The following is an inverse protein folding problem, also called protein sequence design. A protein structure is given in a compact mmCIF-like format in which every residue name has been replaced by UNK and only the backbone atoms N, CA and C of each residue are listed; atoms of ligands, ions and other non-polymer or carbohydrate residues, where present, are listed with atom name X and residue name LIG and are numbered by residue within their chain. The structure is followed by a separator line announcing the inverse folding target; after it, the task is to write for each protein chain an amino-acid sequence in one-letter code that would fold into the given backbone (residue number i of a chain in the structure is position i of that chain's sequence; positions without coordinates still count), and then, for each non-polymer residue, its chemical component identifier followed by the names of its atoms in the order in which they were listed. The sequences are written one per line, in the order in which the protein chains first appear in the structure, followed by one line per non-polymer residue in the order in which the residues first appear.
data_IF_614682099154
#
_entry.id   IF_614682099154
#
_cell.length_a   1.000
_cell.length_b   1.000
_cell.length_c   1.000
_cell.angle_alpha   90.00
_cell.angle_beta   90.00
_cell.angle_gamma   90.00
#
_symmetry.space_group_name_H-M   'P 1'
#
loop_
_entity.id
_entity.type
_entity.pdbx_description
1 polymer ?
#
# COMPACT_ATOMS: atom_id res chain seq x y z
N UNK A 1 -13.36 -5.26 -1.40
CA UNK A 1 -11.83 -5.03 -2.36
C UNK A 1 -10.60 -5.28 -1.73
N UNK A 2 -9.20 -5.84 -2.08
CA UNK A 2 -8.17 -5.97 -1.26
C UNK A 2 -7.58 -5.03 -2.53
N UNK A 3 -7.09 -4.11 -2.21
CA UNK A 3 -5.97 -3.43 -3.04
C UNK A 3 -5.02 -3.71 -2.42
N UNK A 4 -3.47 -4.38 -3.38
CA UNK A 4 -2.61 -4.34 -3.07
C UNK A 4 -1.66 -3.52 -3.52
N UNK A 5 -1.14 -2.86 -2.64
CA UNK A 5 0.01 -1.99 -3.37
C UNK A 5 1.46 -2.21 -3.06
N UNK A 6 1.76 -2.38 -4.35
CA UNK A 6 3.44 -2.89 -4.97
C UNK A 6 4.29 -1.65 -4.26
N UNK A 7 5.23 -1.69 -3.10
CA UNK A 7 6.25 -0.55 -2.82
C UNK A 7 7.50 -1.25 -2.66
N UNK A 8 8.07 -1.34 -4.21
CA UNK A 8 8.88 -2.43 -4.15
C UNK A 8 10.57 -1.15 -3.71
N UNK A 9 10.62 0.00 -4.52
CA UNK A 9 11.98 0.52 -5.16
C UNK A 9 12.04 1.56 -3.39
N UNK A 10 11.33 2.40 -3.37
CA UNK A 10 11.44 3.30 -2.02
C UNK A 10 11.37 2.65 -0.86
N UNK A 11 11.18 1.32 -0.46
CA UNK A 11 11.50 0.20 0.61
C UNK A 11 12.68 -0.31 0.22
N UNK A 12 13.26 -0.17 -0.61
CA UNK A 12 14.96 -1.17 -0.94
C UNK A 12 15.74 0.55 -0.35
N UNK A 13 15.38 1.44 -1.18
CA UNK A 13 15.91 2.97 -0.85
C UNK A 13 16.23 3.66 0.64
N UNK A 14 15.01 3.34 0.96
CA UNK A 14 14.71 4.03 2.64
C UNK A 14 13.33 2.57 2.91
N UNK A 15 14.17 1.52 3.80
CA UNK A 15 13.13 0.61 4.09
C UNK A 15 12.16 1.12 5.33
N UNK A 16 12.55 1.55 6.17
CA UNK A 16 11.71 2.07 7.12
C UNK A 16 10.29 3.42 6.76
N UNK A 17 10.75 4.39 5.99
CA UNK A 17 9.80 5.15 5.28
C UNK A 17 8.65 4.67 4.38
N UNK A 18 9.59 3.61 3.23
CA UNK A 18 8.77 3.30 2.31
C UNK A 18 7.98 1.78 2.81
N UNK A 19 8.23 1.49 3.40
CA UNK A 19 7.32 0.47 4.45
C UNK A 19 5.82 1.11 4.98
N UNK A 20 6.28 1.95 5.67
CA UNK A 20 5.20 3.34 6.24
C UNK A 20 4.58 3.40 5.28
N UNK A 21 4.95 4.29 4.21
CA UNK A 21 4.15 4.72 2.68
C UNK A 21 3.20 3.68 2.64
N UNK A 22 3.80 2.36 2.40
CA UNK A 22 3.03 1.24 2.08
C UNK A 22 1.62 1.17 2.30
N UNK A 23 2.12 0.67 4.48
CA UNK A 23 1.12 0.96 4.71
C UNK A 23 0.08 2.14 4.98
N UNK A 24 0.53 2.80 5.36
CA UNK A 24 -0.38 4.07 4.87
C UNK A 24 -1.20 4.82 3.57
N UNK A 25 -0.48 3.99 2.42
CA UNK A 25 -1.16 3.77 1.25
C UNK A 25 -2.57 2.98 1.20
N UNK A 26 -2.30 1.47 1.66
CA UNK A 26 -3.42 0.51 1.93
C UNK A 26 -4.51 1.08 2.51
N UNK A 27 -4.26 1.76 3.93
CA UNK A 27 -5.18 2.37 4.88
C UNK A 27 -5.76 3.28 4.06
N UNK A 28 -5.45 3.88 3.20
CA UNK A 28 -6.08 5.55 2.50
C UNK A 28 -6.57 5.31 1.19
N UNK A 29 -6.39 3.57 0.92
CA UNK A 29 -7.56 3.15 -0.30
C UNK A 29 -8.38 2.57 -0.07
N UNK A 30 -8.39 2.11 1.11
CA UNK A 30 -9.69 1.54 1.80
C UNK A 30 -10.75 2.34 2.56
N UNK A 31 -9.61 3.90 2.95
CA UNK A 31 -10.60 5.19 3.48
C UNK A 31 -11.50 5.77 2.23
N UNK A 32 -10.96 5.46 0.68
CA UNK A 32 -11.34 5.99 -0.46
C UNK A 32 -12.13 5.02 -0.54
N UNK A 33 -12.62 3.70 -0.30
CA UNK A 33 -13.84 2.92 -0.64
C UNK A 33 -15.86 3.72 -1.27
N UNK A 34 -16.03 3.87 -2.09
CA UNK A 34 -17.36 4.19 -2.20
C UNK A 34 -17.29 5.64 -1.78
N UNK A 35 -18.33 6.51 -1.01
CA UNK A 35 -18.36 7.34 -0.46
C UNK A 35 -17.41 7.56 0.63
N UNK A 36 -16.06 6.83 1.10
CA UNK A 36 -15.98 6.58 2.20
C UNK A 36 -16.21 5.29 3.32
N UNK A 37 -14.83 4.80 3.85
CA UNK A 37 -15.01 3.77 4.52
C UNK A 37 -13.84 3.53 5.51
N UNK A 38 -13.82 2.64 5.99
CA UNK A 38 -12.98 2.50 7.53
C UNK A 38 -11.94 1.28 7.31
N UNK A 39 -10.55 1.74 7.74
CA UNK A 39 -9.53 0.34 7.60
C UNK A 39 -10.02 -0.68 9.26
N UNK A 40 -9.50 -1.69 9.28
CA UNK A 40 -9.89 -2.71 9.85
C UNK A 40 -8.60 -3.34 10.50
N UNK A 41 -7.89 -3.96 9.50
CA UNK A 41 -6.53 -4.63 9.71
C UNK A 41 -5.96 -4.56 8.51
N UNK A 42 -4.92 -4.53 8.53
CA UNK A 42 -3.90 -4.82 8.11
C UNK A 42 -2.75 -5.78 7.70
N UNK A 43 -2.21 -6.33 6.55
CA UNK A 43 -1.31 -7.15 6.39
C UNK A 43 -0.25 -6.41 5.30
N UNK A 44 1.00 -7.50 5.76
CA UNK A 44 2.71 -7.04 4.87
C UNK A 44 3.12 -8.26 4.59
N UNK A 45 3.71 -8.06 3.39
CA UNK A 45 4.18 -9.52 2.87
C UNK A 45 5.40 -8.97 2.23
N UNK A 46 6.94 -9.61 2.31
CA UNK A 46 7.99 -9.26 1.79
C UNK A 46 8.94 -9.95 0.74
N UNK A 47 8.94 -9.49 0.17
CA UNK A 47 10.25 -10.75 -1.17
C UNK A 47 10.88 -10.34 -0.79
N UNK A 48 12.26 -10.55 -0.74
CA UNK A 48 13.88 -10.16 -1.46
C UNK A 48 15.03 -11.32 -1.46
N UNK A 49 16.20 -11.17 -1.84
CA UNK A 49 17.08 -12.02 -1.83
C UNK A 49 17.32 -12.35 -0.25
N UNK A 50 18.00 -14.01 -0.75
CA UNK A 50 18.55 -14.51 0.67
C UNK A 50 19.43 -13.76 1.42
N UNK A 51 18.93 -13.33 2.99
CA UNK A 51 19.71 -12.55 3.67
C UNK A 51 21.20 -13.02 3.97
N UNK A 52 21.34 -13.84 3.78
CA UNK A 52 23.06 -14.47 4.16
C UNK A 52 23.34 -13.78 5.67
N UNK A 53 22.91 -14.25 6.41
CA UNK A 53 22.90 -14.29 8.04
C UNK A 53 24.42 -15.18 8.46
N UNK A 54 24.31 -15.44 9.54
CA UNK A 54 26.17 -15.43 10.01
C UNK A 54 26.42 -17.11 9.84
N UNK A 55 25.05 -17.65 9.51
CA UNK A 55 25.19 -19.24 9.43
C UNK A 55 24.88 -19.49 7.81
N UNK A 56 26.02 -19.37 7.03
CA UNK A 56 25.65 -19.91 5.70
C UNK A 56 24.71 -20.97 5.64
N UNK A 57 23.77 -21.11 4.70
CA UNK A 57 23.09 -22.41 4.34
C UNK A 57 23.46 -22.65 2.67
N UNK A 58 23.13 -23.83 2.69
CA UNK A 58 23.88 -24.39 1.15
C UNK A 58 23.25 -23.56 -0.16
N UNK A 59 21.65 -23.20 0.06
CA UNK A 59 21.16 -22.85 -1.15
C UNK A 59 21.51 -21.17 -1.37
N UNK A 60 22.39 -21.14 0.00
CA UNK A 60 22.62 -19.27 -0.19
C UNK A 60 23.91 -19.23 -0.93
N UNK A 61 24.13 -19.99 -1.60
CA UNK A 61 25.68 -20.08 -2.31
C UNK A 61 25.35 -20.41 -4.34
N UNK A 62 24.45 -20.50 -3.90
CA UNK A 62 23.91 -20.46 -5.83
C UNK A 62 24.19 -19.39 -7.04
N UNK A 63 24.14 -18.57 -6.00
CA UNK A 63 24.09 -17.21 -6.86
C UNK A 63 25.49 -15.98 -6.03
N UNK A 64 25.77 -15.59 -6.67
CA UNK A 64 27.31 -14.69 -6.03
C UNK A 64 26.23 -13.52 -5.28
N UNK A 65 26.97 -13.22 -3.89
CA UNK A 65 26.18 -11.84 -3.57
C UNK A 65 26.20 -10.74 -3.91
N UNK A 66 25.35 -10.37 -4.06
CA UNK A 66 25.03 -9.02 -4.60
C UNK A 66 25.94 -7.81 -4.03
N UNK A 67 25.98 -6.56 -4.73
CA UNK A 67 26.34 -5.40 -3.90
C UNK A 67 24.64 -4.88 -3.79
N UNK A 68 24.59 -4.63 -2.46
CA UNK A 68 23.24 -3.53 -2.30
C UNK A 68 23.76 -2.25 -2.26
N UNK A 69 23.19 -1.44 -2.99
CA UNK A 69 23.41 0.08 -2.93
C UNK A 69 23.44 0.50 -1.52
N UNK A 70 22.49 0.22 -0.74
CA UNK A 70 22.19 1.20 0.06
C UNK A 70 22.32 0.65 1.74
N UNK A 71 21.75 -0.85 2.02
CA UNK A 71 21.75 -1.61 3.21
C UNK A 71 21.46 -3.47 2.65
N UNK A 72 21.65 -4.33 3.48
CA UNK A 72 21.89 -5.78 2.77
C UNK A 72 20.25 -5.71 3.04
N UNK A 73 19.33 -7.60 2.79
CA UNK A 73 18.95 -7.87 2.92
C UNK A 73 17.78 -8.03 4.23
N UNK A 74 18.78 -8.55 4.59
CA UNK A 74 18.42 -8.49 6.30
C UNK A 74 17.80 -6.91 7.10
N UNK A 75 18.83 -5.72 6.95
CA UNK A 75 18.56 -4.56 7.74
C UNK A 75 17.32 -4.09 6.39
N UNK A 76 16.91 -4.62 5.74
CA UNK A 76 16.03 -3.93 4.74
C UNK A 76 14.65 -4.50 5.25
N UNK A 77 14.86 -5.87 5.65
CA UNK A 77 13.10 -6.14 6.11
C UNK A 77 13.24 -5.65 7.59
N UNK A 78 14.13 -5.85 8.65
CA UNK A 78 14.14 -5.36 10.08
C UNK A 78 13.59 -3.64 10.16
N UNK A 79 14.00 -2.85 8.85
CA UNK A 79 13.42 -1.48 8.98
C UNK A 79 12.64 -1.76 8.58
N UNK A 80 11.95 -2.51 7.07
CA UNK A 80 10.43 -2.17 6.81
C UNK A 80 9.46 -2.55 7.79
N UNK A 81 9.55 -4.00 8.38
CA UNK A 81 8.78 -4.52 9.39
C UNK A 81 8.57 -3.64 10.43
N UNK A 82 9.49 -2.61 11.17
CA UNK A 82 9.19 -1.58 11.97
C UNK A 82 8.35 -0.58 11.56
N UNK A 83 9.07 -0.28 9.96
CA UNK A 83 7.80 0.93 9.35
C UNK A 83 6.87 1.09 9.03
N UNK A 84 6.36 -0.10 8.88
CA UNK A 84 5.43 -0.65 8.45
C UNK A 84 4.38 -0.99 9.45
N UNK A 85 4.80 -1.22 10.68
CA UNK A 85 4.43 -1.70 11.62
C UNK A 85 3.97 -0.22 12.67
N UNK A 86 5.25 0.76 12.74
CA UNK A 86 5.09 2.07 13.32
C UNK A 86 3.96 3.05 12.70
N UNK A 87 3.44 2.46 11.30
CA UNK A 87 2.68 3.35 10.89
C UNK A 87 1.36 2.91 11.25
N UNK A 88 0.86 1.49 10.79
CA UNK A 88 -0.50 0.64 11.72
C UNK A 88 -0.58 1.31 12.80
N UNK A 89 0.45 1.06 14.02
CA UNK A 89 0.37 0.84 15.44
C UNK A 89 -0.09 3.06 15.97
N UNK A 90 0.68 3.42 15.11
CA UNK A 90 0.35 5.28 15.38
C UNK A 90 -1.35 5.66 15.02
N UNK A 91 -1.52 4.78 13.35
CA UNK A 91 -2.51 5.20 13.13
C UNK A 91 -3.64 4.52 13.94
N UNK A 92 -3.82 3.43 14.67
CA UNK A 92 -4.55 2.58 15.20
C UNK A 92 -5.13 1.29 14.11
N UNK A 93 -4.06 0.46 13.71
CA UNK A 93 -4.71 -0.33 12.52
C UNK A 93 -3.31 -1.37 12.76
N UNK A 94 -4.15 -3.02 13.39
CA UNK A 94 -3.13 -4.07 13.70
C UNK A 94 -2.30 -4.19 11.87
N UNK A 95 -1.14 -4.94 11.98
CA UNK A 95 -1.01 -5.48 10.68
C UNK A 95 -1.03 -6.98 11.39
N UNK A 96 -2.29 -7.92 10.94
CA UNK A 96 -2.81 -9.19 11.98
C UNK A 96 -1.83 -10.37 11.00
N UNK A 97 -1.27 -10.42 9.82
CA UNK A 97 -0.84 -11.44 8.94
C UNK A 97 0.21 -11.02 8.25
N UNK A 98 0.79 -11.90 7.71
CA UNK A 98 2.36 -11.46 6.82
C UNK A 98 3.14 -12.46 6.81
N UNK A 99 4.14 -12.10 5.79
CA UNK A 99 4.58 -13.58 5.74
C UNK A 99 5.97 -12.74 4.84
N UNK A 100 7.28 -13.68 4.76
CA UNK A 100 8.49 -13.44 4.33
C UNK A 100 8.95 -14.60 3.27
N UNK A 101 9.11 -14.16 1.93
CA UNK A 101 9.53 -15.31 0.71
C UNK A 101 11.30 -14.58 0.58
N UNK A 102 11.72 -15.50 -0.23
CA UNK A 102 13.34 -15.37 -0.49
C UNK A 102 13.48 -16.48 -1.58
N UNK A 103 14.11 -16.33 -2.65
CA UNK A 103 14.00 -16.65 -3.79
C UNK A 103 15.17 -16.34 -4.56
N UNK A 104 16.24 -17.31 -5.01
CA UNK A 104 17.20 -17.02 -5.97
C UNK A 104 17.28 -18.21 -6.82
N UNK A 105 17.75 -18.75 -7.99
CA UNK A 105 17.55 -19.46 -9.08
C UNK A 105 18.10 -19.27 -10.18
N UNK A 106 19.37 -20.57 -11.15
CA UNK A 106 19.44 -19.83 -12.53
C UNK A 106 18.95 -20.94 -13.12
N UNK A 107 18.33 -20.59 -14.27
CA UNK A 107 17.58 -21.70 -15.61
C UNK A 107 17.98 -21.24 -16.62
N UNK A 108 18.86 -22.52 -17.48
CA UNK A 108 18.90 -21.97 -18.71
C UNK A 108 19.48 -20.50 -19.21
N UNK A 109 20.46 -20.30 -18.10
CA UNK A 109 21.44 -18.85 -18.41
C UNK A 109 20.29 -17.56 -17.76
N UNK A 110 19.18 -17.99 -17.26
CA UNK A 110 18.89 -16.59 -16.91
C UNK A 110 18.60 -16.98 -15.20
N UNK A 111 18.65 -15.91 -14.56
CA UNK A 111 18.79 -15.45 -13.16
C UNK A 111 17.36 -15.36 -12.90
N UNK A 112 16.76 -15.82 -12.05
CA UNK A 112 15.51 -15.32 -10.78
C UNK A 112 15.31 -15.23 -9.56
N UNK A 113 15.06 -14.18 -9.29
CA UNK A 113 14.94 -13.15 -7.93
C UNK A 113 14.68 -12.37 -7.54
N UNK A 114 14.22 -11.94 -5.99
CA UNK A 114 13.80 -10.61 -5.97
C UNK A 114 15.26 -9.87 -5.74
N UNK A 115 15.45 -8.61 -6.85
CA UNK A 115 16.71 -7.99 -7.23
C UNK A 115 16.24 -6.72 -6.54
N UNK A 116 14.49 -6.22 -6.45
CA UNK A 116 13.93 -5.21 -5.47
C UNK A 116 13.56 -6.26 -4.31
N UNK A 117 13.41 -5.40 -3.53
CA UNK A 117 12.29 -5.66 -2.01
C UNK A 117 11.30 -5.40 -2.11
N UNK A 118 10.27 -6.57 -2.68
CA UNK A 118 9.21 -6.20 -2.78
C UNK A 118 8.47 -5.95 -1.76
N UNK A 119 7.46 -5.17 -1.29
CA UNK A 119 6.83 -4.92 -0.07
C UNK A 119 4.92 -5.10 -0.99
N UNK A 120 4.22 -6.23 -0.50
CA UNK A 120 3.13 -6.15 -0.71
C UNK A 120 1.59 -5.86 0.29
N UNK A 121 1.45 -4.64 0.41
CA UNK A 121 0.68 -3.94 1.31
C UNK A 121 -0.66 -4.25 1.19
N UNK A 122 -1.96 -5.13 2.00
CA UNK A 122 -2.76 -5.17 1.70
C UNK A 122 -3.58 -5.03 3.10
N UNK A 123 -5.28 -5.42 3.54
CA UNK A 123 -5.92 -5.49 4.33
C UNK A 123 -7.25 -5.54 4.03
N UNK A 124 -8.18 -5.31 5.61
CA UNK A 124 -8.99 -5.30 5.04
C UNK A 124 -9.99 -4.24 5.54
N UNK A 125 -11.58 -3.75 5.18
CA UNK A 125 -11.52 -2.48 5.81
C UNK A 125 -13.30 -2.78 5.44
N UNK A 126 -14.09 -2.18 6.47
CA UNK A 126 -15.51 -1.93 6.44
C UNK A 126 -16.08 -0.74 6.02
N UNK A 127 -17.66 -0.97 4.89
CA UNK A 127 -18.01 0.43 4.78
C UNK A 127 -19.73 -0.58 4.86
N UNK A 128 -20.49 0.78 4.51
CA UNK A 128 -22.13 0.15 4.44
C UNK A 128 -22.42 -0.04 3.14
N UNK A 129 -23.16 -0.50 3.03
CA UNK A 129 -23.72 -1.57 1.95
C UNK A 129 -24.53 0.12 0.95
N UNK A 130 -24.71 1.42 1.18
CA UNK A 130 -25.25 2.48 1.18
C UNK A 130 -23.88 3.64 0.41
N UNK A 131 -22.80 3.37 1.08
CA UNK A 131 -21.86 4.11 0.62
C UNK A 131 -20.57 3.47 -0.16
N UNK A 132 -21.00 1.96 -0.38
CA UNK A 132 -20.55 1.31 -1.46
C UNK A 132 -20.13 1.80 -2.52
N UNK A 133 -20.70 2.73 -2.98
CA UNK A 133 -20.74 3.73 -4.55
C UNK A 133 -21.02 4.60 -4.51
N UNK A 134 -19.81 5.13 -5.63
CA UNK A 134 -19.41 6.95 -5.78
C UNK A 134 -20.67 7.31 -6.23
N UNK A 135 -21.39 8.71 -5.72
CA UNK A 135 -22.11 9.52 -6.40
C UNK A 135 -21.99 9.89 -7.96
N UNK A 136 -22.32 10.49 -8.25
CA UNK A 136 -22.26 11.06 -9.50
C UNK A 136 -22.29 12.70 -9.55
N UNK A 137 -20.65 13.10 -10.02
CA UNK A 137 -20.39 14.84 -9.87
C UNK A 137 -21.05 15.27 -10.83
N UNK A 138 -21.52 16.75 -9.75
CA UNK A 138 -22.39 17.55 -10.41
C UNK A 138 -21.66 19.30 -10.57
N UNK A 139 -21.88 19.49 -11.41
CA UNK A 139 -21.38 21.39 -11.63
C UNK A 139 -21.65 21.99 -10.24
N UNK A 140 -20.82 22.56 -9.54
CA UNK A 140 -20.48 23.50 -8.98
C UNK A 140 -19.98 22.39 -7.18
N UNK A 141 -19.97 21.33 -7.50
CA UNK A 141 -19.58 20.54 -6.40
C UNK A 141 -18.49 20.93 -5.57
N UNK A 142 -18.06 21.00 -4.44
CA UNK A 142 -17.19 21.67 -4.08
C UNK A 142 -16.06 20.16 -3.85
N UNK A 143 -14.27 20.57 -4.16
CA UNK A 143 -13.62 20.04 -4.14
C UNK A 143 -12.52 20.38 -3.04
N UNK A 144 -12.72 19.31 -2.77
CA UNK A 144 -11.93 19.33 -0.93
C UNK A 144 -10.81 18.86 -0.70
N UNK A 145 -10.06 19.12 0.09
CA UNK A 145 -8.43 18.30 0.18
C UNK A 145 -8.59 18.08 2.22
N UNK A 146 -8.32 17.23 2.46
CA UNK A 146 -8.46 17.38 3.87
C UNK A 146 -6.87 15.94 4.42
N UNK A 147 -6.15 16.98 5.11
CA UNK A 147 -4.66 16.60 5.41
C UNK A 147 -3.82 16.99 5.66
N UNK A 148 -2.65 17.17 5.76
CA UNK A 148 -1.09 17.96 5.33
C UNK A 148 -0.89 18.82 4.17
N UNK A 149 0.22 19.96 4.37
CA UNK A 149 0.38 20.41 3.89
C UNK A 149 1.71 19.83 2.48
N UNK A 150 1.67 20.34 1.07
CA UNK A 150 2.32 19.88 0.64
C UNK A 150 4.17 20.48 1.33
N UNK A 151 5.02 19.37 1.23
CA UNK A 151 7.12 19.90 1.19
C UNK A 151 7.13 19.10 0.41
N UNK A 152 9.19 19.06 0.04
CA UNK A 152 9.52 18.64 -1.33
C UNK A 152 10.10 17.59 -0.67
N UNK A 153 8.92 16.16 -0.61
CA UNK A 153 9.01 15.24 -0.40
C UNK A 153 8.10 14.51 -1.05
N UNK A 154 8.38 13.30 -1.11
CA UNK A 154 7.57 12.19 -2.31
C UNK A 154 7.49 12.51 -3.91
N UNK A 155 8.48 13.50 -3.83
CA UNK A 155 8.35 14.31 -5.72
C UNK A 155 8.99 12.84 -6.34
N UNK A 156 8.29 12.41 -7.42
CA UNK A 156 8.49 11.57 -8.55
C UNK A 156 8.12 10.04 -8.39
N UNK A 157 7.68 10.09 -6.77
CA UNK A 157 7.84 8.65 -6.52
C UNK A 157 7.90 7.41 -7.19
N UNK A 158 6.41 7.63 -8.25
CA UNK A 158 6.18 6.83 -8.98
C UNK A 158 6.82 6.47 -10.12
N UNK A 159 7.56 7.52 -10.87
CA UNK A 159 9.01 7.60 -11.65
C UNK A 159 10.16 6.66 -10.87
N UNK A 160 10.42 7.42 -10.01
CA UNK A 160 11.65 6.77 -9.23
C UNK A 160 11.76 5.20 -9.45
N UNK A 161 9.66 4.78 -8.72
CA UNK A 161 10.04 3.20 -8.59
C UNK A 161 9.76 2.01 -9.39
N UNK A 162 9.55 3.05 -10.63
CA UNK A 162 9.41 2.39 -12.15
C UNK A 162 10.39 2.08 -12.97
N UNK A 163 11.51 2.22 -12.29
CA UNK A 163 13.09 2.10 -12.97
C UNK A 163 14.18 1.03 -12.13
N UNK A 164 15.24 0.53 -12.20
CA UNK A 164 16.04 0.25 -11.56
C UNK A 164 16.65 0.83 -10.62
N UNK A 165 16.72 0.55 -9.53
CA UNK A 165 17.73 1.12 -8.33
C UNK A 165 18.75 1.37 -8.32
N UNK A 166 19.43 2.88 -8.03
CA UNK A 166 20.56 3.12 -8.58
C UNK A 166 20.63 3.56 -10.23
N UNK A 167 19.36 3.96 -10.69
CA UNK A 167 19.48 4.77 -11.75
C UNK A 167 19.72 5.84 -12.30
N UNK A 168 19.01 6.86 -10.88
CA UNK A 168 19.25 7.97 -10.22
C UNK A 168 20.01 8.50 -9.64
N UNK A 169 20.45 9.35 -9.50
CA UNK A 169 21.29 9.57 -8.03
C UNK A 169 20.51 9.82 -6.96
N UNK A 170 21.32 9.41 -5.79
CA UNK A 170 20.70 9.15 -4.22
C UNK A 170 19.96 9.96 -3.83
N UNK A 171 20.11 11.44 -4.45
CA UNK A 171 19.56 12.71 -3.69
C UNK A 171 17.97 12.76 -4.26
N UNK A 172 17.93 12.51 -5.77
CA UNK A 172 16.89 12.01 -5.91
C UNK A 172 16.10 11.01 -6.02
N UNK A 173 16.13 9.73 -5.85
CA UNK A 173 15.93 8.43 -5.07
C UNK A 173 15.38 8.56 -3.31
N UNK A 174 15.78 9.19 -2.90
CA UNK A 174 15.86 9.76 -1.43
C UNK A 174 14.37 10.72 -0.94
N UNK A 175 14.11 11.74 -2.30
CA UNK A 175 13.71 12.89 -2.37
C UNK A 175 11.88 12.28 -3.00
N UNK A 176 12.23 11.07 -3.91
CA UNK A 176 11.01 10.72 -3.93
C UNK A 176 10.49 9.23 -2.28
N UNK A 177 11.15 9.23 -1.49
CA UNK A 177 10.76 8.72 -0.43
C UNK A 177 9.71 9.48 0.26
N UNK A 178 8.38 9.17 0.92
CA UNK A 178 8.25 9.79 1.33
C UNK A 178 8.22 9.64 3.10
N UNK A 179 7.88 10.40 3.97
CA UNK A 179 8.18 10.57 5.32
C UNK A 179 6.14 10.57 5.97
N UNK A 180 6.81 9.37 6.46
CA UNK A 180 4.99 8.96 7.01
C UNK A 180 4.61 10.25 8.20
N UNK A 181 3.26 10.17 8.48
CA UNK A 181 2.58 11.10 9.64
C UNK A 181 1.58 10.55 9.35
N UNK A 182 1.83 9.14 10.42
CA UNK A 182 0.27 8.72 10.53
C UNK A 182 -0.74 9.62 11.55
N UNK A 183 -0.05 10.14 12.36
CA UNK A 183 -1.36 11.39 13.30
C UNK A 183 -2.33 11.71 12.33
N UNK A 184 -1.67 12.61 11.16
CA UNK A 184 -1.82 13.39 10.17
C UNK A 184 -3.54 12.54 9.64
N UNK A 185 -2.69 11.47 9.13
CA UNK A 185 -3.61 10.16 8.03
C UNK A 185 -5.06 9.91 9.17
N UNK A 186 -4.45 9.70 10.43
CA UNK A 186 -5.54 9.75 11.68
C UNK A 186 -6.49 10.99 11.37
N UNK A 187 -6.48 11.75 11.45
CA UNK A 187 -7.32 12.99 11.62
C UNK A 187 -7.83 12.88 10.37
N UNK A 188 -7.44 12.80 9.74
CA UNK A 188 -7.89 12.69 8.28
C UNK A 188 -9.26 11.49 8.50
N UNK A 189 -8.51 10.17 8.87
CA UNK A 189 -9.83 9.12 8.88
C UNK A 189 -10.97 9.33 9.26
N UNK A 190 -10.56 9.80 10.58
CA UNK A 190 -11.44 10.27 11.78
C UNK A 190 -12.54 11.03 10.80
N UNK A 191 -12.57 12.18 9.80
CA UNK A 191 -13.54 13.15 9.53
C UNK A 191 -14.22 12.10 8.59
N UNK A 192 -13.80 11.33 8.00
CA UNK A 192 -14.51 10.61 6.81
C UNK A 192 -15.38 9.24 7.74
N UNK A 193 -14.63 8.76 8.68
CA UNK A 193 -15.18 8.08 9.49
C UNK A 193 -16.58 8.35 10.26
N UNK A 194 -16.59 10.26 10.46
CA UNK A 194 -17.32 10.23 11.04
C UNK A 194 -18.62 10.65 10.22
N UNK A 195 -18.20 11.24 8.87
CA UNK A 195 -19.32 11.35 7.70
C UNK A 195 -19.89 10.06 7.30
N UNK A 196 -19.25 8.84 7.10
CA UNK A 196 -19.52 7.41 7.13
C UNK A 196 -20.74 7.28 7.85
N UNK A 197 -20.53 7.08 9.43
CA UNK A 197 -21.53 7.20 10.23
C UNK A 197 -23.23 7.98 10.83
N UNK A 198 -22.99 8.65 9.90
CA UNK A 198 -24.01 9.88 10.03
C UNK A 198 -25.63 9.15 8.93
N UNK A 199 -26.58 9.47 9.66
CA UNK A 199 -27.91 9.50 8.97
C UNK A 199 -27.67 9.31 6.92
N UNK A 200 -26.61 10.69 6.69
CA UNK A 200 -26.62 10.77 5.35
C UNK A 200 -25.42 10.99 5.09
N UNK A 201 -24.56 10.12 4.63
CA UNK A 201 -23.48 10.94 4.33
C UNK A 201 -23.07 11.99 3.40
N UNK A 202 -22.89 13.07 3.51
CA UNK A 202 -22.62 14.46 2.28
C UNK A 202 -21.62 14.19 1.25
N UNK A 203 -20.90 13.23 1.52
CA UNK A 203 -19.83 12.93 0.23
C UNK A 203 -20.33 12.72 -0.82
N UNK A 204 -20.02 13.03 -2.09
CA UNK A 204 -20.30 12.54 -3.69
C UNK A 204 -19.50 11.67 -3.74
N UNK A 205 -17.93 12.10 -4.27
CA UNK A 205 -16.82 11.02 -4.09
C UNK A 205 -15.85 11.60 -3.22
N UNK A 206 -15.07 10.04 -3.14
CA UNK A 206 -13.86 10.63 -1.95
C UNK A 206 -12.53 9.61 -3.32
N UNK A 207 -11.52 10.02 -3.14
CA UNK A 207 -10.11 9.25 -3.37
C UNK A 207 -8.93 9.64 -2.53
N UNK A 208 -8.34 8.87 -2.36
CA UNK A 208 -6.49 9.09 -2.05
C UNK A 208 -5.30 10.04 -3.00
N UNK A 209 -4.82 10.67 -1.82
CA UNK A 209 -3.99 11.29 -2.99
C UNK A 209 -2.60 9.99 -2.28
N UNK A 210 -2.55 9.57 -3.79
CA UNK A 210 -1.34 8.64 -4.16
C UNK A 210 -0.31 9.29 -4.65
N UNK A 211 0.04 8.34 -5.70
CA UNK A 211 1.15 8.80 -6.85
C UNK A 211 0.62 10.03 -7.54
N UNK A 212 1.68 10.38 -8.16
CA UNK A 212 1.31 11.56 -8.63
C UNK A 212 0.39 12.72 -8.18
N UNK A 213 0.41 12.69 -6.90
CA UNK A 213 0.02 13.80 -5.76
C UNK A 213 -1.80 14.73 -6.38
N UNK A 214 -1.72 15.96 -6.29
CA UNK A 214 -3.23 16.43 -6.49
C UNK A 214 -3.68 16.00 -7.96
N UNK A 215 -2.33 16.01 -9.04
CA UNK A 215 -3.34 15.57 -10.46
C UNK A 215 -4.09 14.64 -10.23
N UNK A 216 -3.05 13.82 -9.82
CA UNK A 216 -4.20 12.08 -9.98
C UNK A 216 -5.21 12.06 -8.75
N UNK A 217 -5.39 12.41 -7.97
CA UNK A 217 -6.47 12.41 -7.11
C UNK A 217 -7.55 13.40 -7.41
N UNK A 218 -7.03 14.29 -7.75
CA UNK A 218 -8.47 15.25 -7.66
C UNK A 218 -8.71 15.54 -9.22
N UNK A 219 -8.16 14.58 -10.53
CA UNK A 219 -8.74 14.54 -11.59
C UNK A 219 -9.68 13.29 -11.54
N UNK A 220 -9.32 12.16 -10.71
CA UNK A 220 -10.35 11.62 -10.39
C UNK A 220 -11.58 11.70 -10.09
N UNK A 221 -11.42 12.41 -8.83
CA UNK A 221 -12.61 12.86 -7.87
C UNK A 221 -13.72 13.67 -9.28
N UNK A 222 -13.07 14.57 -10.26
CA UNK A 222 -13.77 15.17 -11.26
C UNK A 222 -13.46 14.76 -12.65
N UNK A 223 -13.86 13.27 -12.81
CA UNK A 223 -13.37 12.59 -14.41
C UNK A 223 -14.50 12.75 -15.19
N UNK A 224 -16.07 12.55 -14.24
CA UNK A 224 -17.52 12.38 -15.15
C UNK A 224 -17.69 13.70 -15.81
N UNK A 225 -17.35 15.06 -14.84
CA UNK A 225 -17.75 16.16 -15.19
C UNK A 225 -16.62 17.67 -15.29
N UNK A 226 -15.01 17.27 -15.20
CA UNK A 226 -14.07 18.36 -15.08
C UNK A 226 -14.26 18.97 -14.00
N UNK A 227 -13.57 19.77 -13.49
CA UNK A 227 -13.23 20.74 -12.44
C UNK A 227 -11.84 21.76 -12.61
N UNK A 228 -12.29 23.16 -11.76
CA UNK A 228 -11.09 24.14 -11.90
C UNK A 228 -10.67 24.24 -10.23
N UNK A 229 -9.05 23.35 -10.22
CA UNK A 229 -8.26 23.82 -8.92
C UNK A 229 -7.94 25.10 -8.78
N UNK A 230 -8.10 25.91 -7.85
CA UNK A 230 -7.43 27.37 -7.45
C UNK A 230 -6.34 26.74 -6.82
N UNK A 231 -4.92 26.87 -7.27
CA UNK A 231 -3.74 26.59 -6.91
C UNK A 231 -3.00 27.41 -4.90
N UNK A 232 -3.90 28.96 -5.35
CA UNK A 232 -3.63 29.32 -4.08
C UNK A 232 -4.39 29.31 -2.94
N UNK A 233 -5.45 28.16 -2.94
CA UNK A 233 -5.82 27.44 -2.24
C UNK A 233 -5.29 26.09 -1.43
N UNK A 234 -4.50 25.49 -2.04
CA UNK A 234 -4.26 24.53 -1.81
C UNK A 234 -2.67 24.61 -0.78
N UNK A 235 -2.84 23.80 0.22
CA UNK A 235 -1.86 23.89 1.31
C UNK A 235 -0.55 23.24 0.84
N UNK A 236 0.63 24.29 0.93
CA UNK A 236 1.64 24.38 0.99
C UNK A 236 2.72 24.97 2.37
N UNK A 237 3.50 23.86 2.08
CA UNK A 237 4.52 24.15 4.04
C UNK A 237 5.62 24.90 3.15
N UNK A 238 6.23 24.10 2.03
CA UNK A 238 7.11 24.80 1.61
C UNK A 238 7.09 25.98 0.15
N UNK A 239 7.38 27.18 0.71
CA UNK A 239 6.94 27.62 -0.53
C UNK A 239 7.91 28.24 -1.34
N UNK A 240 8.95 27.35 -1.99
CA UNK A 240 10.09 26.86 -2.81
C UNK A 240 9.33 26.46 -4.05
N UNK A 241 8.68 25.64 -3.82
CA UNK A 241 7.69 24.54 -4.67
C UNK A 241 7.53 25.24 -5.57
N UNK A 242 7.88 24.59 -6.78
CA UNK A 242 7.25 25.04 -8.40
C UNK A 242 6.01 24.91 -8.59
N UNK A 243 5.02 25.59 -9.19
CA UNK A 243 3.79 24.86 -9.78
C UNK A 243 3.51 23.53 -10.16
N UNK A 244 4.56 22.87 -10.58
CA UNK A 244 5.17 21.06 -11.12
C UNK A 244 5.27 20.24 -10.03
N UNK A 245 5.56 20.79 -9.09
CA UNK A 245 6.11 20.40 -7.73
C UNK A 245 4.96 20.03 -7.10
N UNK A 246 4.24 21.18 -6.66
CA UNK A 246 2.79 21.51 -6.25
C UNK A 246 1.81 20.59 -6.41
N UNK A 247 1.76 20.56 -8.03
CA UNK A 247 0.66 20.05 -8.47
C UNK A 247 0.61 17.91 -8.83
N UNK A 248 2.21 17.79 -8.87
CA UNK A 248 2.11 16.42 -8.50
C UNK A 248 3.13 15.77 -7.34
N UNK A 249 2.79 16.65 -6.29
CA UNK A 249 3.34 16.42 -4.81
C UNK A 249 2.87 14.88 -4.35
N UNK A 250 3.32 13.92 -3.83
CA UNK A 250 3.03 12.95 -3.54
C UNK A 250 2.72 12.75 -1.83
N UNK A 251 2.86 13.83 -1.12
CA UNK A 251 2.91 13.86 0.38
C UNK A 251 1.49 13.19 0.62
N UNK A 252 1.26 11.79 1.60
CA UNK A 252 0.30 11.09 0.96
C UNK A 252 -0.58 11.20 2.23
N UNK A 253 -0.85 12.04 3.60
CA UNK A 253 -1.48 12.14 4.37
C UNK A 253 -2.89 12.86 4.60
N UNK A 254 -3.26 12.91 3.10
CA UNK A 254 -4.51 13.30 2.62
C UNK A 254 -5.48 13.05 2.03
N UNK A 255 -6.62 13.47 1.54
CA UNK A 255 -7.51 12.78 1.12
C UNK A 255 -8.58 13.82 0.32
N UNK A 256 -8.82 13.16 -0.95
CA UNK A 256 -9.61 14.63 -1.66
C UNK A 256 -11.12 13.96 -1.66
N UNK A 257 -12.33 14.93 -1.74
CA UNK A 257 -13.61 14.74 -1.65
C UNK A 257 -14.19 15.75 -2.70
N UNK A 258 -15.28 15.33 -3.31
CA UNK A 258 -16.06 16.31 -3.73
C UNK A 258 -17.40 15.89 -2.84
N UNK A 259 -17.86 17.46 -2.26
CA UNK A 259 -18.85 17.46 -1.19
C UNK A 259 -19.72 18.89 -1.95
N UNK A 260 -21.14 18.90 -1.95
CA UNK A 260 -22.23 19.44 -2.37
C UNK A 260 -22.11 20.62 -1.48
N UNK A 261 -22.19 21.80 -1.92
CA UNK A 261 -21.73 23.37 -1.08
C UNK A 261 -22.33 23.46 -0.03
N UNK A 262 -23.59 23.26 -0.08
CA UNK A 262 -24.62 22.95 1.28
C UNK A 262 -24.25 22.46 2.32
N UNK A 263 -23.39 21.42 2.11
CA UNK A 263 -22.86 20.55 3.31
C UNK A 263 -21.44 20.73 3.48
N UNK A 264 -20.50 22.17 3.03
CA UNK A 264 -19.57 22.47 3.11
C UNK A 264 -18.99 22.52 4.91
N UNK A 265 -20.05 23.57 5.27
CA UNK A 265 -19.85 24.13 6.96
C UNK A 265 -19.82 22.80 7.58
N UNK A 266 -20.79 22.07 7.70
CA UNK A 266 -21.37 21.00 8.16
C UNK A 266 -19.51 20.07 8.48
N UNK A 267 -19.00 19.76 7.11
CA UNK A 267 -18.03 18.88 6.79
C UNK A 267 -16.68 19.80 7.63
N UNK A 268 -16.58 21.15 7.51
CA UNK A 268 -15.52 22.03 8.21
C UNK A 268 -15.58 21.87 9.85
N UNK A 269 -17.30 21.73 10.44
CA UNK A 269 -17.22 21.60 11.65
C UNK A 269 -16.70 20.12 12.69
N UNK A 270 -16.77 19.16 11.69
CA UNK A 270 -16.30 17.85 11.97
C UNK A 270 -14.79 17.39 11.72
N UNK A 271 -14.35 18.22 10.72
CA UNK A 271 -12.36 18.90 10.36
C UNK A 271 -11.79 19.43 11.85
N UNK A 272 -12.86 20.41 11.92
CA UNK A 272 -12.23 21.21 13.15
C UNK A 272 -12.03 20.48 14.36
N UNK A 273 -13.42 19.47 14.27
CA UNK A 273 -13.09 18.75 15.89
C UNK A 273 -12.18 17.71 15.79
N UNK A 274 -11.66 17.12 14.96
CA UNK A 274 -11.08 16.28 14.44
C UNK A 274 -9.52 16.92 14.00
N UNK A 275 -9.35 17.95 14.43
CA UNK A 275 -8.31 18.79 13.99
C UNK A 275 -7.51 18.62 12.76
N UNK A 276 -8.32 17.76 11.75
CA UNK A 276 -7.92 17.74 10.52
C UNK A 276 -7.74 19.04 9.66
N UNK A 277 -6.68 19.55 8.73
CA UNK A 277 -6.79 20.37 8.34
C UNK A 277 -7.94 20.22 6.85
N UNK A 278 -8.66 21.47 6.63
CA UNK A 278 -9.61 21.07 5.50
C UNK A 278 -9.63 21.90 4.33
N UNK A 279 -9.58 22.16 3.23
CA UNK A 279 -9.37 22.84 1.94
C UNK A 279 -10.37 23.08 1.19
N UNK A 280 -11.22 23.67 0.82
CA UNK A 280 -11.95 23.85 -0.41
C UNK A 280 -11.18 24.71 -1.71
N UNK A 281 -10.74 23.77 -2.32
CA UNK A 281 -9.67 24.15 -3.23
C UNK A 281 -10.28 24.11 -5.22
N UNK A 282 -11.33 24.35 -5.05
CA UNK A 282 -11.93 23.90 -6.05
C UNK A 282 -13.10 23.43 -6.48
N UNK A 283 -13.80 23.51 -7.67
CA UNK A 283 -15.66 23.18 -7.90
C UNK A 283 -15.10 22.11 -9.26
N UNK A 284 -15.98 21.86 -9.18
CA UNK A 284 -16.27 20.89 -10.67
C UNK A 284 -17.23 21.86 -11.78
N UNK A 285 -16.57 22.01 -12.90
CA UNK A 285 -17.11 22.36 -13.47
C UNK A 285 -18.44 22.37 -14.63
N UNK A 286 -18.17 21.05 -15.26
CA UNK A 286 -19.26 20.80 -16.11
C UNK A 286 -18.76 20.59 -17.77
N UNK A 287 -17.81 20.92 -18.01
CA UNK A 287 -17.08 21.59 -18.99
C UNK A 287 -16.26 20.12 -20.04
N UNK A 288 -16.08 19.26 -18.67
CA UNK A 288 -15.19 18.13 -18.68
C UNK A 288 -13.46 18.48 -19.29
N UNK A 289 -13.42 19.22 -18.49
CA UNK A 289 -12.06 19.58 -18.63
C UNK A 289 -10.84 19.75 -17.08
N UNK A 290 -10.18 19.52 -16.78
CA UNK A 290 -9.56 19.19 -15.47
C UNK A 290 -8.18 20.59 -15.57
N UNK A 291 -8.23 21.78 -14.98
CA UNK A 291 -7.13 22.39 -14.68
C UNK A 291 -6.83 22.79 -13.47
N UNK A 292 -5.62 23.64 -13.10
CA UNK A 292 -4.95 23.95 -12.19
C UNK A 292 -4.92 25.16 -12.45
N UNK A 293 -5.07 26.46 -11.82
CA UNK A 293 -5.14 27.60 -11.82
C UNK A 293 -4.13 28.51 -10.72
N UNK A 294 -3.30 29.50 -11.13
CA UNK A 294 -2.80 30.10 -10.07
C UNK A 294 -3.39 31.71 -9.88
N UNK A 295 -3.10 32.75 -9.26
CA UNK A 295 -3.45 33.63 -8.90
C UNK A 295 -3.65 34.43 -9.89
N UNK A 296 -3.11 34.64 -10.93
CA UNK A 296 -2.78 35.69 -11.92
C UNK A 296 -3.20 34.96 -12.85
N UNK A 297 -4.05 33.74 -12.77
CA UNK A 297 -4.89 33.71 -13.85
C UNK A 297 -3.78 32.29 -14.76
N UNK A 298 -2.38 32.36 -14.97
CA UNK A 298 -2.21 31.20 -15.41
C UNK A 298 -2.58 29.61 -15.30
N UNK A 299 -2.62 28.83 -16.06
CA UNK A 299 -2.94 27.54 -16.22
C UNK A 299 -1.79 26.73 -16.51
N UNK A 300 -0.91 26.33 -15.04
CA UNK A 300 0.06 25.10 -15.64
C UNK A 300 -0.20 23.97 -16.04
N UNK A 301 -1.58 23.38 -15.64
CA UNK A 301 -2.16 22.39 -16.32
C UNK A 301 -4.01 22.63 -16.44
N UNK A 302 -3.89 22.04 -17.97
CA UNK A 302 -5.41 22.34 -18.62
C UNK A 302 -5.45 21.39 -19.56
N UNK A 303 -6.07 20.29 -18.97
CA UNK A 303 -6.21 18.80 -20.27
C UNK A 303 -8.11 18.90 -20.15
N UNK A 304 -8.42 18.45 -21.50
CA UNK A 304 -9.47 17.51 -21.26
C UNK A 304 -10.02 16.43 -20.56
N UNK A 305 -10.98 15.94 -19.91
CA UNK A 305 -10.84 14.92 -19.50
C UNK A 305 -10.48 13.10 -20.45
N UNK A 306 -10.84 13.72 -21.50
CA UNK A 306 -10.82 12.15 -22.07
C UNK A 306 -9.14 12.12 -22.30
N UNK A 307 -8.70 13.26 -22.45
CA UNK A 307 -6.83 12.61 -22.88
C UNK A 307 -6.30 12.42 -21.53
N UNK A 308 -6.76 12.16 -20.14
CA UNK A 308 -6.20 12.05 -19.56
C UNK A 308 -6.61 10.43 -18.87
N UNK A 309 -7.73 10.41 -19.50
CA UNK A 309 -8.61 9.18 -19.16
C UNK A 309 -8.89 8.26 -20.20
N UNK A 310 -8.64 8.57 -21.27
CA UNK A 310 -9.18 8.38 -22.53
C UNK A 310 -8.10 6.63 -22.46
N UNK A 311 -9.38 5.88 -23.93
CA UNK A 311 -8.53 4.31 -23.79
C UNK A 311 -7.15 4.48 -24.39
N UNK A 312 -6.45 3.81 -23.13
CA UNK A 312 -5.08 3.38 -23.70
C UNK A 312 -5.20 2.65 -24.85
N UNK A 313 -3.60 2.57 -26.09
CA UNK A 313 -3.94 1.45 -27.01
C UNK A 313 -3.62 0.12 -26.45
N UNK A 314 -4.58 -1.14 -26.98
CA UNK A 314 -4.28 -2.35 -26.52
C UNK A 314 -3.19 -2.81 -26.51
N UNK A 315 -2.70 -3.23 -25.71
CA UNK A 315 -1.26 -3.75 -25.59
C UNK A 315 -1.52 -5.64 -25.27
N UNK A 316 -0.95 -5.69 -26.36
CA UNK A 316 -0.81 -7.22 -26.76
C UNK A 316 0.50 -7.77 -25.81
N UNK A 317 0.10 -8.63 -25.04
CA UNK A 317 1.27 -9.47 -24.36
C UNK A 317 0.82 -11.26 -25.07
N UNK A 318 2.43 -11.35 -25.76
CA UNK A 318 1.93 -12.12 -27.02
C UNK A 318 3.38 -13.30 -26.08
N UNK A 319 2.60 -13.99 -25.00
CA UNK A 319 3.73 -15.23 -24.68
C UNK A 319 3.94 -16.50 -25.37
N UNK A 320 4.74 -17.23 -25.33
CA UNK A 320 5.34 -18.24 -26.15
C UNK A 320 5.38 -19.14 -24.76
N UNK A 321 4.76 -19.82 -24.42
CA UNK A 321 4.60 -21.14 -23.60
C UNK A 321 5.62 -21.92 -23.77
N UNK A 322 6.43 -22.36 -23.00
CA UNK A 322 7.84 -23.22 -23.53
C UNK A 322 7.06 -24.28 -22.30
N UNK A 323 6.97 -25.72 -23.06
CA UNK A 323 6.74 -26.72 -22.33
C UNK A 323 8.06 -27.30 -21.50
N UNK A 324 8.01 -27.10 -20.29
CA UNK A 324 9.29 -27.46 -19.39
C UNK A 324 9.13 -28.76 -18.60
N UNK A 325 9.70 -29.54 -18.60
CA UNK A 325 10.26 -31.14 -18.16
C UNK A 325 10.82 -31.05 -16.97
N UNK A 326 10.55 -31.34 -15.56
CA UNK A 326 11.35 -31.15 -14.74
C UNK A 326 11.77 -32.31 -14.07
N UNK A 327 13.10 -33.15 -13.78
CA UNK A 327 13.36 -34.21 -13.08
C UNK A 327 12.32 -34.12 -11.69
N UNK A 328 11.69 -35.23 -11.63
CA UNK A 328 11.04 -35.59 -10.25
C UNK A 328 12.15 -35.55 -9.51
N UNK A 329 11.93 -34.82 -7.88
CA UNK A 329 13.14 -34.98 -7.02
C UNK A 329 13.18 -36.33 -6.73
N UNK A 330 14.89 -36.66 -6.39
CA UNK A 330 14.82 -38.04 -5.60
C UNK A 330 15.07 -37.55 -4.34
N UNK A 331 14.71 -38.89 -3.67
CA UNK A 331 14.83 -38.18 -1.96
C UNK A 331 15.51 -39.88 -1.35
N UNK A 332 16.78 -39.17 -0.40
CA UNK A 332 17.61 -40.30 0.00
C UNK A 332 16.87 -40.74 1.86
N UNK A 333 15.95 -41.67 1.67
CA UNK A 333 15.86 -41.96 3.49
C UNK A 333 16.55 -41.16 4.48
N UNK A 334 18.08 -41.58 4.43
CA UNK A 334 18.99 -41.26 5.73
C UNK A 334 19.27 -40.08 5.74
N UNK A 335 19.14 -38.98 4.59
CA UNK A 335 18.86 -37.57 4.45
C UNK A 335 17.30 -36.77 4.96
N UNK A 336 16.49 -37.77 6.02
CA UNK A 336 15.18 -37.03 5.90
C UNK A 336 15.63 -35.96 7.28
N UNK A 337 16.25 -36.14 7.88
CA UNK A 337 16.60 -35.12 9.09
C UNK A 337 17.29 -33.87 8.53
N UNK A 338 18.21 -33.94 7.62
CA UNK A 338 18.63 -32.84 6.58
C UNK A 338 17.75 -31.86 5.77
N UNK A 339 16.90 -32.54 5.12
CA UNK A 339 15.63 -32.41 4.26
C UNK A 339 14.86 -31.37 5.67
N UNK A 340 14.25 -31.75 6.66
CA UNK A 340 13.49 -31.16 7.48
C UNK A 340 13.91 -29.85 8.02
N UNK A 341 15.17 -30.09 8.39
CA UNK A 341 16.46 -28.96 9.00
C UNK A 341 16.06 -27.99 7.74
N UNK A 342 16.31 -27.94 6.65
CA UNK A 342 16.79 -27.34 5.49
C UNK A 342 15.02 -26.70 5.21
N UNK A 343 14.24 -27.25 5.20
CA UNK A 343 12.50 -27.02 5.21
C UNK A 343 12.37 -25.85 6.61
N UNK A 344 12.78 -25.84 7.61
CA UNK A 344 12.11 -25.30 9.05
C UNK A 344 13.14 -24.15 8.83
N UNK A 345 14.46 -24.04 7.89
CA UNK A 345 15.23 -23.00 8.06
C UNK A 345 15.10 -21.61 6.86
N UNK A 346 14.13 -22.18 6.14
CA UNK A 346 13.41 -21.22 4.96
C UNK A 346 12.88 -20.40 5.70
N UNK A 347 12.83 -18.93 5.13
CA UNK A 347 12.60 -17.54 5.49
C UNK A 347 10.51 -17.45 5.67
N UNK A 348 10.04 -18.43 4.70
CA UNK A 348 9.13 -18.79 5.08
C UNK A 348 8.15 -19.44 5.76
N UNK A 349 9.48 -20.22 6.57
CA UNK A 349 8.47 -21.47 7.45
C UNK A 349 9.28 -21.11 9.02
N UNK A 350 10.72 -20.68 9.04
CA UNK A 350 11.20 -20.33 9.68
C UNK A 350 10.69 -19.34 10.70
N UNK A 351 10.83 -19.49 12.28
CA UNK A 351 10.47 -18.49 13.29
C UNK A 351 10.99 -16.75 13.18
N UNK A 352 9.97 -16.09 13.19
CA UNK A 352 10.37 -14.61 12.35
C UNK A 352 10.82 -13.72 13.95
N UNK A 353 11.33 -14.15 15.19
CA UNK A 353 11.46 -13.06 16.38
C UNK A 353 11.92 -12.00 15.97
N UNK A 354 13.19 -12.00 14.69
CA UNK A 354 14.01 -11.18 14.76
C UNK A 354 13.41 -10.12 13.97
N UNK A 355 11.83 -9.65 13.10
CA UNK A 355 11.21 -9.39 12.49
C UNK A 355 9.61 -8.70 13.74
N UNK A 356 9.37 -9.84 14.34
CA UNK A 356 7.88 -9.75 14.68
C UNK A 356 7.58 -9.31 16.30
N UNK A 357 9.15 -9.67 17.13
CA UNK A 357 9.12 -9.22 18.79
C UNK A 357 9.31 -7.88 18.82
N UNK A 358 9.72 -7.04 18.01
CA UNK A 358 9.98 -5.77 18.06
C UNK A 358 8.84 -4.69 18.18
N UNK A 359 7.24 -5.15 17.82
CA UNK A 359 6.26 -4.49 17.35
C UNK A 359 5.32 -4.78 17.98
N UNK A 360 4.29 -3.85 17.91
CA UNK A 360 2.80 -4.21 19.18
C UNK A 360 2.40 -4.75 17.71
N UNK A 361 1.56 -5.80 18.22
CA UNK A 361 0.75 -6.91 17.65
C UNK A 361 -0.62 -7.01 17.79
N UNK A 362 -1.18 -5.93 18.69
CA UNK A 362 -2.47 -5.81 19.47
C UNK A 362 -3.27 -4.72 19.35
N UNK A 363 -2.31 -3.73 18.61
CA UNK A 363 -3.01 -2.58 18.47
C UNK A 363 -4.74 -2.38 18.28
N UNK A 364 -5.28 -1.46 18.95
CA UNK A 364 -6.92 -1.33 19.00
C UNK A 364 -7.39 -2.49 20.15
N UNK A 365 -6.60 -3.77 20.45
CA UNK A 365 -7.18 -4.53 21.41
C UNK A 365 -8.69 -5.33 20.72
N UNK A 366 -8.28 -5.55 19.59
CA UNK A 366 -10.07 -6.29 18.53
C UNK A 366 -8.97 -7.34 18.25
N UNK A 367 -7.73 -7.66 18.17
CA UNK A 367 -7.06 -8.79 17.72
C UNK A 367 -7.44 -10.21 18.72
N UNK A 368 -7.78 -10.62 17.92
CA UNK A 368 -9.05 -12.24 18.88
C UNK A 368 -7.82 -13.00 18.25
N UNK A 369 -7.06 -13.28 17.29
CA UNK A 369 -6.24 -14.29 17.26
C UNK A 369 -5.02 -13.53 16.22
N UNK A 370 -3.80 -13.67 16.39
CA UNK A 370 -2.82 -13.50 16.14
C UNK A 370 -1.81 -14.43 15.50
N UNK A 371 -0.93 -14.87 14.02
CA UNK A 371 -0.17 -15.66 13.66
C UNK A 371 0.79 -16.10 15.06
N UNK A 372 1.02 -15.59 15.54
CA UNK A 372 1.95 -15.64 16.89
C UNK A 372 1.24 -16.25 18.58
N UNK A 373 1.82 -17.50 18.48
CA UNK A 373 0.62 -18.16 19.89
C UNK A 373 1.22 -18.69 20.82
N UNK A 374 0.44 -19.15 21.54
CA UNK A 374 1.11 -19.81 22.83
C UNK A 374 2.10 -19.28 23.90
N UNK A 375 2.39 -19.66 24.56
CA UNK A 375 3.93 -19.37 25.72
C UNK A 375 4.67 -18.72 25.30
N UNK A 376 5.10 -19.45 24.49
CA UNK A 376 6.36 -19.00 23.45
C UNK A 376 6.65 -18.39 22.09
N UNK A 377 4.74 -18.09 22.28
CA UNK A 377 4.80 -16.93 20.96
C UNK A 377 5.28 -17.39 19.55
N UNK A 378 5.35 -18.73 19.48
CA UNK A 378 5.79 -19.29 18.09
C UNK A 378 4.75 -19.09 16.63
N UNK A 379 5.01 -18.90 15.60
CA UNK A 379 4.20 -18.84 14.51
C UNK A 379 3.68 -19.65 13.93
N UNK A 380 2.96 -20.35 14.79
CA UNK A 380 1.76 -21.31 14.47
C UNK A 380 0.35 -21.18 14.02
N UNK A 381 0.57 -20.09 13.66
CA UNK A 381 -1.65 -19.75 13.00
C UNK A 381 -0.89 -18.85 11.30
N UNK A 382 -1.31 -19.56 10.36
CA UNK A 382 -1.24 -18.40 8.56
C UNK A 382 -2.34 -17.60 8.91
N UNK A 383 -3.04 -17.63 10.11
CA UNK A 383 -4.41 -16.74 9.83
C UNK A 383 -4.72 -15.35 11.53
N UNK A 384 -4.98 -14.36 10.86
CA UNK A 384 -5.32 -13.47 11.98
C UNK A 384 -6.46 -12.86 12.45
N UNK A 385 -7.18 -13.08 13.02
CA UNK A 385 -8.69 -12.76 13.35
C UNK A 385 -8.89 -10.90 14.42
N UNK A 386 -9.87 -10.66 13.69
CA UNK A 386 -9.99 -9.21 14.31
C UNK A 386 -11.14 -9.16 14.63
N UNK A 387 -11.79 -8.65 15.88
CA UNK A 387 -13.43 -8.58 16.15
C UNK A 387 -13.76 -7.00 15.41
N UNK A 388 -15.06 -6.83 15.24
CA UNK A 388 -15.92 -6.10 14.50
C UNK A 388 -15.83 -4.91 15.67
N UNK A 389 -16.60 -5.02 16.31
CA UNK A 389 -16.52 -4.56 18.09
C UNK A 389 -16.07 -5.12 19.40
N UNK A 390 -16.25 -4.73 20.37
CA UNK A 390 -15.65 -4.96 21.65
C UNK A 390 -16.87 -5.68 22.69
N UNK A 391 -18.07 -5.76 21.86
CA UNK A 391 -19.37 -6.84 22.32
C UNK A 391 -19.55 -7.97 21.84
N UNK A 392 -19.66 -8.40 20.42
CA UNK A 392 -19.94 -8.80 19.97
C UNK A 392 -18.97 -10.39 19.26
N UNK A 393 -19.45 -11.14 19.09
CA UNK A 393 -18.97 -12.17 18.55
C UNK A 393 -18.73 -12.14 17.08
N UNK A 394 -18.65 -11.22 16.39
CA UNK A 394 -18.24 -11.52 14.99
C UNK A 394 -17.02 -10.73 14.94
N UNK A 395 -16.11 -11.70 13.72
CA UNK A 395 -15.01 -11.02 14.04
C UNK A 395 -14.56 -11.06 11.87
N UNK A 396 -13.45 -10.65 11.70
CA UNK A 396 -12.77 -10.97 10.15
C UNK A 396 -11.94 -11.44 10.26
N UNK A 397 -11.65 -13.23 9.85
CA UNK A 397 -10.39 -13.62 9.83
C UNK A 397 -9.56 -13.58 8.35
N UNK A 398 -8.05 -13.39 8.57
CA UNK A 398 -7.54 -12.91 7.23
C UNK A 398 -6.29 -13.60 7.23
N UNK A 399 -5.98 -14.84 6.20
CA UNK A 399 -5.35 -15.80 5.64
C UNK A 399 -4.18 -14.81 4.44
N UNK A 400 -3.41 -15.31 4.62
CA UNK A 400 -2.31 -15.01 2.90
C UNK A 400 -1.84 -16.58 2.18
N UNK A 401 -1.96 -16.64 1.11
CA UNK A 401 -1.45 -17.85 0.67
C UNK A 401 -0.37 -17.16 -0.91
N UNK A 402 0.43 -18.01 -1.06
CA UNK A 402 1.62 -17.77 -2.46
C UNK A 402 2.51 -18.54 -2.94
N UNK A 403 2.55 -18.57 -3.75
CA UNK A 403 2.85 -19.76 -4.77
C UNK A 403 4.26 -19.07 -6.02
N UNK A 404 4.80 -18.18 -5.44
CA UNK A 404 5.30 -17.45 -7.21
C UNK A 404 6.60 -18.33 -7.77
N UNK A 405 6.77 -19.26 -6.78
CA UNK A 405 7.84 -20.36 -7.81
C UNK A 405 7.12 -21.11 -8.48
N UNK A 406 6.09 -21.37 -8.14
CA UNK A 406 5.25 -22.18 -8.61
C UNK A 406 4.43 -21.59 -10.27
N UNK A 407 4.21 -20.70 -9.75
CA UNK A 407 3.35 -19.60 -10.86
C UNK A 407 4.75 -19.28 -12.36
N UNK A 408 6.29 -19.14 -11.89
CA UNK A 408 6.86 -19.23 -12.47
C UNK A 408 6.87 -20.45 -13.45
N UNK A 409 7.03 -21.97 -12.94
CA UNK A 409 6.67 -22.84 -14.16
C UNK A 409 5.30 -22.67 -14.56
N UNK A 410 4.21 -22.83 -13.55
CA UNK A 410 2.86 -22.84 -14.45
C UNK A 410 1.46 -22.13 -13.85
N UNK A 411 1.49 -21.39 -14.56
CA UNK A 411 0.48 -19.72 -13.87
C UNK A 411 -0.90 -19.75 -13.70
N UNK A 412 -1.03 -21.10 -14.16
CA UNK A 412 -2.59 -21.68 -13.53
C UNK A 412 -2.44 -22.54 -12.47
N UNK A 413 -1.62 -23.43 -12.16
CA UNK A 413 -1.20 -24.33 -10.76
C UNK A 413 -0.29 -23.34 -10.23
N UNK A 414 0.18 -22.09 -10.35
CA UNK A 414 0.58 -21.51 -9.39
C UNK A 414 -0.13 -20.76 -8.57
N UNK A 415 -1.43 -20.35 -9.38
CA UNK A 415 -2.79 -19.45 -9.20
C UNK A 415 -3.41 -20.27 -8.42
N UNK A 416 -3.72 -21.49 -8.45
CA UNK A 416 -4.56 -22.61 -7.85
C UNK A 416 -3.75 -22.93 -6.34
N UNK A 417 -2.97 -22.74 -6.36
CA UNK A 417 -1.81 -22.93 -4.93
C UNK A 417 -1.61 -21.98 -4.19
N UNK A 418 -2.08 -20.94 -4.95
CA UNK A 418 -1.69 -19.79 -4.04
C UNK A 418 -2.99 -19.83 -3.23
N UNK A 419 -4.57 -19.94 -3.68
CA UNK A 419 -5.71 -20.01 -3.84
C UNK A 419 -5.87 -21.24 -2.51
N UNK A 420 -5.04 -22.27 -2.89
CA UNK A 420 -5.52 -23.26 -2.05
C UNK A 420 -4.92 -23.04 -0.53
N UNK A 421 -3.49 -22.71 -0.55
CA UNK A 421 -2.86 -21.84 1.10
C UNK A 421 -4.05 -21.36 1.43
N UNK A 422 -3.92 -20.43 1.11
CA UNK A 422 -4.89 -18.96 1.89
C UNK A 422 -5.52 -19.84 2.04
N UNK A 423 -6.46 -20.87 1.73
CA UNK A 423 -8.14 -21.50 1.91
C UNK A 423 -7.58 -22.65 3.13
N UNK A 424 -6.74 -22.88 3.17
CA UNK A 424 -5.97 -24.08 4.33
C UNK A 424 -5.31 -23.67 5.44
N UNK A 425 -4.76 -22.66 5.34
CA UNK A 425 -4.30 -21.41 6.02
C UNK A 425 -5.61 -20.70 7.30
N UNK A 426 -7.01 -20.99 6.52
CA UNK A 426 -7.87 -20.60 7.06
C UNK A 426 -8.58 -21.35 7.84
N UNK A 427 -8.76 -22.18 7.51
CA UNK A 427 -9.20 -23.66 7.60
C UNK A 427 -8.83 -24.38 9.18
N UNK A 428 -7.88 -24.12 9.12
CA UNK A 428 -6.69 -25.41 10.14
C UNK A 428 -6.32 -24.04 10.75
N UNK A 429 -7.00 -23.21 11.30
CA UNK A 429 -6.07 -21.86 12.12
C UNK A 429 -7.03 -21.71 12.90
#
# INVERSE_FOLDING_TARGET
SFPTRRSSDLTTVEPFNGASTGTGGEIRDRMGGGKGSWPIAGTAVYMTSYPRTDEAREWEDILPVRKWLYQTPEQILIKASNGASDFGNKFGQPLICGSVLTFEHTENNEVYGYDKVIMLAGGVGYGTQRDCLKGTPEAGNKVVVIGGDNYRIGLGGGSVSSVDTGRYSSGIELNAVQRANAEMQKRANNVVRALCEEDVNPVVSIHDHGSAGHVNCLSELVEECGGLIDMSKLPIGDKTLSAKEIIANESQERMGLLIKEEAIEHVRKIAERERAPMYVVGETTGDHRFSFQQADGVRPFDLAVEQMFGSSPKTYMIDKTVERHYKMPEYELPKLHEYLTNVLQLEAVACKDWLTNKVDRSVTGKVARQQCQGELQLPLSDCGVVALDYRGEKGIATSIGHAPQAALADPAAGSILSVSEALTNLVWA
#
